data_IF_857478153478
#
_entry.id   IF_857478153478
#
_cell.length_a   1.000
_cell.length_b   1.000
_cell.length_c   1.000
_cell.angle_alpha   90.00
_cell.angle_beta   90.00
_cell.angle_gamma   90.00
#
_symmetry.space_group_name_H-M   'P 1'
#
loop_
_entity.id
_entity.type
_entity.pdbx_description
1 polymer ?
#
# COMPACT_ATOMS: atom_id res chain seq x y z
N UNK A 1 4.64 -25.74 19.80
CA UNK A 1 3.51 -26.45 18.88
C UNK A 1 2.35 -26.48 20.77
N UNK A 2 2.34 -26.38 21.29
CA UNK A 2 1.63 -26.00 22.72
C UNK A 2 0.30 -25.26 22.91
N UNK A 3 0.76 -24.00 22.20
CA UNK A 3 -0.21 -22.64 22.63
C UNK A 3 -1.64 -22.69 22.14
N UNK A 4 -2.39 -23.24 23.16
CA UNK A 4 -3.72 -23.43 23.06
C UNK A 4 -4.21 -22.31 23.07
N UNK A 5 -3.89 -20.78 22.81
CA UNK A 5 -4.11 -19.24 22.38
C UNK A 5 -4.47 -19.27 21.15
N UNK A 6 -3.57 -19.46 20.75
CA UNK A 6 -3.52 -19.46 19.06
C UNK A 6 -4.54 -20.36 18.18
N UNK A 7 -4.13 -21.77 18.84
CA UNK A 7 -5.46 -22.55 18.61
C UNK A 7 -6.99 -22.03 18.49
N UNK A 8 -7.33 -21.51 19.74
CA UNK A 8 -8.28 -21.17 19.72
C UNK A 8 -9.07 -19.90 18.82
N UNK A 9 -7.59 -18.83 18.82
CA UNK A 9 -8.01 -17.99 18.16
C UNK A 9 -8.27 -18.01 16.42
N UNK A 10 -7.11 -19.27 15.81
CA UNK A 10 -7.47 -20.37 14.59
C UNK A 10 -8.81 -20.64 14.82
N UNK A 11 -9.83 -21.03 15.74
CA UNK A 11 -11.07 -22.12 15.90
C UNK A 11 -12.44 -20.39 15.30
N UNK A 12 -11.72 -19.30 16.51
CA UNK A 12 -12.76 -18.47 16.07
C UNK A 12 -12.91 -17.81 15.30
N UNK A 13 -11.13 -17.88 14.22
CA UNK A 13 -11.43 -16.87 12.83
C UNK A 13 -11.89 -18.00 11.99
N UNK A 14 -12.18 -19.40 11.79
CA UNK A 14 -12.58 -20.25 11.29
C UNK A 14 -14.29 -20.32 10.79
N UNK A 15 -14.27 -20.09 12.43
CA UNK A 15 -16.19 -19.98 12.65
C UNK A 15 -16.35 -18.05 12.28
N UNK A 16 -15.44 -17.45 12.08
CA UNK A 16 -15.85 -15.94 11.31
C UNK A 16 -15.68 -16.10 10.11
N UNK A 17 -14.78 -16.81 9.63
CA UNK A 17 -14.93 -17.38 7.67
C UNK A 17 -15.84 -17.51 7.33
N UNK A 18 -16.48 -18.66 7.94
CA UNK A 18 -17.91 -19.46 7.09
C UNK A 18 -18.80 -18.66 7.38
N UNK A 19 -19.14 -17.44 8.53
CA UNK A 19 -20.05 -16.72 8.71
C UNK A 19 -19.97 -15.69 7.62
N UNK A 20 -18.96 -15.10 7.70
CA UNK A 20 -19.03 -13.67 6.61
C UNK A 20 -19.08 -13.86 5.02
N UNK A 21 -18.25 -15.21 4.81
CA UNK A 21 -18.36 -15.59 3.51
C UNK A 21 -19.93 -16.35 3.11
N UNK A 22 -20.03 -16.91 4.06
CA UNK A 22 -21.74 -17.01 3.43
C UNK A 22 -22.74 -15.77 3.66
N UNK A 23 -22.69 -15.09 4.75
CA UNK A 23 -23.06 -13.38 4.58
C UNK A 23 -23.35 -12.72 3.40
N UNK A 24 -21.94 -12.51 2.87
CA UNK A 24 -21.79 -12.23 1.20
C UNK A 24 -22.60 -12.83 0.56
N UNK A 25 -22.89 -14.11 0.32
CA UNK A 25 -23.17 -14.99 -1.09
C UNK A 25 -24.54 -14.75 -0.52
N UNK A 26 -25.06 -14.81 0.44
CA UNK A 26 -26.91 -14.66 0.78
C UNK A 26 -27.05 -13.11 0.62
N UNK A 27 -26.28 -11.93 0.70
CA UNK A 27 -26.47 -10.49 0.60
C UNK A 27 -26.86 -10.28 -0.69
N UNK A 28 -25.67 -11.10 -1.36
CA UNK A 28 -25.61 -10.60 -2.78
C UNK A 28 -26.28 -11.58 -4.01
N UNK A 29 -26.84 -12.99 -3.64
CA UNK A 29 -27.48 -13.66 -4.52
C UNK A 29 -29.01 -13.82 -4.00
N UNK A 30 -28.97 -13.81 -3.22
CA UNK A 30 -30.05 -14.20 -2.71
C UNK A 30 -31.15 -13.24 -1.78
N UNK A 31 -30.38 -12.06 -1.31
CA UNK A 31 -31.04 -10.96 -1.17
C UNK A 31 -31.94 -9.87 -2.24
N UNK A 32 -32.47 -8.93 -1.37
CA UNK A 32 -33.72 -8.22 -2.56
C UNK A 32 -32.55 -7.39 -3.30
N UNK A 33 -32.89 -7.22 -4.50
CA UNK A 33 -32.27 -6.52 -5.75
C UNK A 33 -31.91 -5.32 -5.72
N UNK A 34 -30.81 -4.19 -5.52
CA UNK A 34 -30.68 -2.63 -5.04
C UNK A 34 -30.31 -1.82 -5.97
N UNK A 35 -30.32 -2.29 -7.66
CA UNK A 35 -29.92 -1.50 -8.41
C UNK A 35 -30.46 -0.48 -8.98
N UNK A 36 -32.00 -0.57 -8.62
CA UNK A 36 -33.31 0.28 -8.71
C UNK A 36 -32.84 1.62 -8.02
N UNK A 37 -32.43 1.89 -7.26
CA UNK A 37 -32.13 2.93 -6.13
C UNK A 37 -30.88 3.75 -6.27
N UNK A 38 -30.05 3.93 -6.90
CA UNK A 38 -28.99 4.58 -7.71
C UNK A 38 -28.84 4.83 -9.32
N UNK A 39 -29.89 4.97 -9.21
CA UNK A 39 -29.90 4.85 -11.11
C UNK A 39 -30.47 6.77 -11.53
N UNK A 40 -29.37 7.60 -10.54
CA UNK A 40 -29.04 8.91 -10.61
C UNK A 40 -28.18 9.54 -9.93
N UNK A 41 -27.45 9.03 -9.16
CA UNK A 41 -26.03 9.51 -8.89
C UNK A 41 -24.82 9.89 -9.54
N UNK A 42 -24.52 8.88 -10.67
CA UNK A 42 -23.50 8.79 -11.48
C UNK A 42 -23.30 8.51 -12.78
N UNK A 43 -23.37 9.90 -13.42
CA UNK A 43 -23.98 9.85 -15.01
C UNK A 43 -22.60 9.34 -15.72
N UNK A 44 -22.81 8.27 -15.79
CA UNK A 44 -22.06 7.55 -16.99
C UNK A 44 -22.13 5.74 -17.39
N UNK A 45 -23.10 5.96 -18.57
CA UNK A 45 -23.58 4.93 -19.08
C UNK A 45 -25.22 3.68 -18.78
N UNK A 46 -26.02 3.49 -19.64
CA UNK A 46 -27.28 3.04 -19.43
C UNK A 46 -27.49 2.17 -18.49
N UNK A 47 -29.45 1.84 -18.54
CA UNK A 47 -29.45 0.85 -18.03
C UNK A 47 -28.89 -0.09 -17.23
N UNK A 48 -28.34 -0.10 -16.13
CA UNK A 48 -27.28 -1.16 -15.29
C UNK A 48 -28.15 -2.68 -14.79
N UNK A 49 -28.96 -3.06 -16.07
CA UNK A 49 -29.79 -4.37 -15.91
C UNK A 49 -28.14 -5.44 -16.07
N UNK A 50 -28.09 -6.16 -14.60
CA UNK A 50 -26.91 -7.42 -14.28
C UNK A 50 -26.95 -8.11 -16.03
N UNK A 51 -26.43 -8.65 -16.47
CA UNK A 51 -26.39 -9.38 -17.77
C UNK A 51 -25.10 -10.82 -17.05
N UNK A 52 -25.36 -11.92 -17.96
CA UNK A 52 -24.46 -13.24 -17.95
C UNK A 52 -22.68 -12.80 -17.89
N UNK A 53 -21.70 -13.29 -17.04
CA UNK A 53 -20.35 -12.84 -17.66
C UNK A 53 -20.67 -13.50 -19.16
N UNK A 54 -19.24 -13.15 -19.72
CA UNK A 54 -18.72 -13.74 -21.02
C UNK A 54 -18.31 -15.03 -20.95
N UNK A 55 -18.07 -15.91 -22.31
CA UNK A 55 -17.52 -16.82 -21.44
C UNK A 55 -16.00 -16.66 -21.35
N UNK A 56 -15.86 -15.93 -22.33
CA UNK A 56 -14.37 -15.42 -22.11
C UNK A 56 -13.91 -15.35 -20.24
N UNK A 57 -15.18 -15.15 -19.34
CA UNK A 57 -14.56 -14.97 -18.17
C UNK A 57 -15.14 -16.43 -17.22
N UNK A 58 -15.97 -16.97 -17.57
CA UNK A 58 -16.61 -18.10 -17.11
C UNK A 58 -15.22 -19.29 -17.47
N UNK A 59 -15.02 -19.34 -18.55
CA UNK A 59 -14.00 -20.65 -18.61
C UNK A 59 -13.04 -20.44 -17.82
N UNK A 60 -12.14 -19.28 -17.62
CA UNK A 60 -11.07 -19.40 -16.06
C UNK A 60 -11.80 -19.69 -14.71
N UNK A 61 -12.60 -19.18 -14.71
CA UNK A 61 -13.43 -19.18 -13.28
C UNK A 61 -13.84 -20.46 -12.96
N UNK A 62 -14.09 -21.46 -13.84
CA UNK A 62 -14.53 -22.82 -14.55
C UNK A 62 -13.57 -23.62 -13.92
N UNK A 63 -12.31 -23.15 -14.42
CA UNK A 63 -10.83 -23.96 -14.41
C UNK A 63 -10.54 -24.06 -13.15
N UNK A 64 -10.56 -22.86 -12.33
CA UNK A 64 -10.16 -22.20 -11.37
C UNK A 64 -10.81 -22.76 -10.53
N UNK A 65 -12.09 -22.73 -10.41
CA UNK A 65 -13.15 -24.29 -9.26
C UNK A 65 -13.15 -25.49 -9.57
N UNK A 66 -12.27 -26.23 -10.45
CA UNK A 66 -12.08 -27.93 -10.63
C UNK A 66 -10.90 -27.53 -10.15
N UNK A 67 -9.54 -26.74 -10.44
CA UNK A 67 -8.25 -26.84 -9.54
C UNK A 67 -8.54 -26.61 -8.26
N UNK A 68 -9.53 -25.80 -7.68
CA UNK A 68 -9.53 -25.36 -6.21
C UNK A 68 -10.06 -27.00 -5.48
N UNK A 69 -10.68 -27.60 -5.84
CA UNK A 69 -11.51 -28.94 -5.63
C UNK A 69 -10.24 -29.92 -5.61
N UNK A 70 -9.64 -30.02 -6.94
CA UNK A 70 -8.16 -31.02 -6.65
C UNK A 70 -7.21 -30.78 -6.19
N UNK A 71 -6.82 -29.36 -6.31
CA UNK A 71 -5.69 -29.39 -4.53
C UNK A 71 -6.17 -29.63 -3.42
N UNK A 72 -7.24 -29.27 -3.09
CA UNK A 72 -7.97 -29.39 -2.09
C UNK A 72 -7.91 -31.25 -1.60
N UNK A 73 -8.16 -32.03 -2.84
CA UNK A 73 -8.45 -33.30 -2.77
C UNK A 73 -7.44 -33.84 -2.44
N UNK A 74 -6.06 -33.40 -3.28
CA UNK A 74 -4.28 -34.00 -3.29
C UNK A 74 -3.32 -33.84 -1.72
N UNK A 75 -4.33 -33.38 -0.69
CA UNK A 75 -3.44 -33.01 0.26
C UNK A 75 -4.27 -33.66 1.62
N UNK A 76 -5.60 -34.54 1.20
CA UNK A 76 -6.39 -35.51 2.47
C UNK A 76 -5.72 -36.20 3.50
N UNK A 77 -5.99 -36.13 4.70
CA UNK A 77 -5.23 -36.94 5.76
C UNK A 77 -5.84 -38.24 5.82
N UNK A 78 -6.36 -38.37 5.01
CA UNK A 78 -7.27 -39.93 4.66
C UNK A 78 -6.05 -41.47 4.00
N UNK A 79 -5.20 -41.58 4.57
CA UNK A 79 -4.28 -42.54 3.85
C UNK A 79 -2.90 -42.22 3.07
N UNK A 80 -1.85 -42.87 3.22
CA UNK A 80 -1.08 -42.71 2.92
C UNK A 80 -0.47 -41.95 1.40
N UNK A 81 -1.27 -42.16 0.41
CA UNK A 81 -0.90 -41.63 -1.45
C UNK A 81 -1.47 -40.40 -0.92
N UNK A 82 -2.25 -39.76 0.02
CA UNK A 82 -3.29 -38.32 -0.57
C UNK A 82 -2.40 -37.39 0.31
N UNK A 83 -0.90 -37.54 0.65
CA UNK A 83 -0.19 -36.55 0.94
C UNK A 83 1.11 -36.65 -0.46
N UNK A 84 0.08 -36.35 -1.30
CA UNK A 84 1.59 -35.95 -2.44
C UNK A 84 2.65 -34.78 -2.30
N UNK A 85 1.39 -33.37 -1.68
CA UNK A 85 2.13 -32.24 -2.07
C UNK A 85 3.13 -32.15 -0.41
N UNK A 86 2.70 -32.85 0.95
CA UNK A 86 3.90 -32.89 1.40
C UNK A 86 5.43 -33.66 1.21
N UNK A 87 4.97 -34.81 0.80
CA UNK A 87 6.03 -35.95 -0.61
C UNK A 87 6.96 -34.68 -1.07
N UNK A 88 5.82 -34.13 -2.38
CA UNK A 88 6.95 -33.58 -3.13
C UNK A 88 7.36 -32.13 -2.75
N UNK A 89 6.83 -31.56 -1.76
CA UNK A 89 7.67 -30.29 -1.10
C UNK A 89 8.91 -30.60 -0.07
N UNK A 90 8.53 -32.12 0.86
CA UNK A 90 10.15 -32.46 1.70
C UNK A 90 11.16 -32.26 1.15
N UNK A 91 11.99 -32.01 0.22
CA UNK A 91 13.13 -32.05 0.26
C UNK A 91 13.46 -30.30 0.03
N UNK A 92 12.35 -29.99 -0.45
CA UNK A 92 12.78 -28.38 0.29
C UNK A 92 12.63 -27.73 1.10
N UNK A 93 11.68 -28.48 2.10
CA UNK A 93 11.14 -27.84 3.47
C UNK A 93 11.77 -29.05 4.50
N UNK A 94 12.67 -30.39 4.48
CA UNK A 94 13.22 -30.62 5.91
C UNK A 94 14.27 -30.29 6.39
N UNK A 95 14.63 -29.33 6.16
CA UNK A 95 15.48 -28.58 7.04
C UNK A 95 14.68 -27.42 8.24
N UNK A 96 13.71 -27.15 7.41
CA UNK A 96 12.52 -26.57 8.38
C UNK A 96 10.97 -26.99 9.10
N UNK A 97 10.96 -28.40 9.05
CA UNK A 97 9.85 -29.10 9.02
C UNK A 97 10.11 -29.20 10.79
N UNK A 98 8.74 -28.78 11.54
CA UNK A 98 8.58 -29.04 12.89
C UNK A 98 8.72 -30.35 12.78
N UNK A 99 9.00 -30.94 13.56
CA UNK A 99 8.52 -32.49 14.29
C UNK A 99 8.06 -32.64 14.64
N UNK A 100 6.43 -32.99 14.42
CA UNK A 100 4.94 -32.92 15.29
C UNK A 100 4.67 -33.76 15.30
N UNK A 101 5.54 -35.17 14.81
CA UNK A 101 5.14 -36.60 14.92
C UNK A 101 4.24 -37.29 16.14
N UNK A 102 5.05 -36.47 17.06
CA UNK A 102 4.93 -36.72 18.75
C UNK A 102 3.49 -35.84 19.50
N UNK A 103 3.06 -35.03 18.22
CA UNK A 103 2.17 -33.77 19.34
C UNK A 103 0.99 -34.46 19.41
N UNK A 104 0.43 -34.15 20.56
CA UNK A 104 -1.18 -34.79 20.79
C UNK A 104 -2.18 -34.37 19.26
N UNK A 105 -2.28 -33.28 18.95
CA UNK A 105 -2.68 -32.56 17.61
C UNK A 105 -2.34 -33.75 15.88
N UNK A 106 -1.36 -34.41 16.25
CA UNK A 106 -1.11 -35.16 15.15
C UNK A 106 -1.59 -36.34 15.09
N UNK A 107 -1.38 -37.05 16.72
CA UNK A 107 -2.19 -38.15 17.03
C UNK A 107 -3.93 -38.12 16.90
N UNK A 108 -4.61 -36.57 16.98
CA UNK A 108 -6.04 -36.54 17.22
C UNK A 108 -6.39 -35.98 15.65
N UNK A 109 -5.78 -35.96 14.56
CA UNK A 109 -6.03 -35.21 13.34
C UNK A 109 -7.22 -35.33 13.14
N UNK A 110 -7.58 -36.31 13.22
CA UNK A 110 -9.11 -36.87 12.62
C UNK A 110 -10.31 -36.15 13.52
N UNK A 111 -9.95 -36.11 14.84
CA UNK A 111 -11.26 -35.39 15.67
C UNK A 111 -10.92 -34.15 15.98
N UNK A 112 -9.67 -33.22 15.32
CA UNK A 112 -9.23 -31.98 14.85
C UNK A 112 -10.35 -31.77 13.30
N UNK A 113 -10.39 -32.66 12.59
CA UNK A 113 -10.88 -32.29 11.24
C UNK A 113 -12.52 -32.06 11.38
N UNK A 114 -13.02 -32.95 12.34
CA UNK A 114 -14.04 -33.39 12.61
C UNK A 114 -14.89 -32.08 13.94
N UNK A 115 -13.62 -31.55 14.60
CA UNK A 115 -14.16 -30.50 15.14
C UNK A 115 -14.36 -29.36 13.98
N UNK A 116 -13.63 -28.93 13.13
CA UNK A 116 -13.43 -28.05 12.55
C UNK A 116 -14.51 -27.80 10.94
N UNK A 117 -15.25 -29.00 11.27
CA UNK A 117 -16.23 -29.40 9.83
C UNK A 117 -17.55 -28.78 10.90
N UNK A 118 -17.30 -28.90 11.98
CA UNK A 118 -18.38 -28.66 12.52
C UNK A 118 -18.79 -27.55 13.22
N UNK A 119 -17.23 -26.71 13.48
CA UNK A 119 -17.42 -24.91 13.35
C UNK A 119 -17.67 -24.24 12.35
N UNK A 120 -17.11 -25.03 11.05
CA UNK A 120 -17.17 -23.72 10.11
C UNK A 120 -19.07 -23.98 9.64
N UNK A 121 -19.68 -25.32 9.72
CA UNK A 121 -21.23 -25.49 9.82
C UNK A 121 -22.09 -24.85 10.48
N UNK A 122 -21.28 -24.32 11.83
CA UNK A 122 -21.96 -23.73 12.81
C UNK A 122 -21.76 -22.45 12.57
N UNK A 123 -20.49 -21.94 12.17
CA UNK A 123 -20.62 -20.62 11.10
C UNK A 123 -21.62 -20.23 10.16
N UNK A 124 -21.98 -21.20 9.23
CA UNK A 124 -22.79 -21.43 8.19
C UNK A 124 -24.17 -21.07 8.88
N UNK A 125 -23.76 -21.80 9.37
CA UNK A 125 -26.11 -22.21 10.22
C UNK A 125 -26.27 -20.64 11.04
N UNK A 126 -25.23 -20.34 11.57
CA UNK A 126 -25.44 -19.12 12.24
C UNK A 126 -25.74 -17.63 10.98
N UNK A 127 -25.07 -17.89 9.99
CA UNK A 127 -25.20 -16.60 9.20
C UNK A 127 -26.53 -16.60 8.45
N UNK A 128 -26.82 -17.87 7.96
CA UNK A 128 -28.62 -18.21 7.61
C UNK A 128 -29.31 -17.52 8.51
N UNK A 129 -29.06 -18.09 9.52
CA UNK A 129 -30.20 -17.52 10.57
C UNK A 129 -30.67 -16.03 10.56
N UNK A 130 -29.37 -15.55 10.82
CA UNK A 130 -29.34 -13.87 10.93
C UNK A 130 -29.61 -13.21 9.16
N UNK A 131 -29.13 -13.50 8.42
CA UNK A 131 -29.49 -12.96 7.20
C UNK A 131 -30.48 -13.51 6.16
N UNK A 132 -30.79 -14.77 6.35
CA UNK A 132 -31.76 -15.42 5.14
C UNK A 132 -33.39 -15.65 6.01
N UNK A 133 -32.58 -16.20 7.44
CA UNK A 133 -34.28 -15.60 7.76
C UNK A 133 -34.57 -14.37 9.23
N UNK A 134 -33.82 -13.98 9.69
CA UNK A 134 -34.09 -12.87 10.13
C UNK A 134 -34.21 -12.80 11.30
N UNK A 135 -33.61 -14.24 11.87
CA UNK A 135 -34.12 -14.32 13.75
C UNK A 135 -33.51 -13.77 14.52
N UNK A 136 -32.68 -12.76 14.37
CA UNK A 136 -31.67 -12.00 15.04
C UNK A 136 -31.36 -10.51 14.37
N UNK A 137 -31.07 -9.94 14.90
CA UNK A 137 -31.24 -8.32 14.63
C UNK A 137 -29.70 -8.51 14.43
N UNK A 138 -29.20 -7.31 13.16
CA UNK A 138 -27.70 -7.25 13.09
C UNK A 138 -27.19 -6.34 13.41
N UNK A 139 -25.78 -6.53 14.74
CA UNK A 139 -25.64 -5.83 15.35
C UNK A 139 -24.32 -5.63 15.07
N UNK A 140 -23.95 -4.98 14.40
CA UNK A 140 -22.59 -4.50 13.64
C UNK A 140 -22.08 -3.61 14.49
N UNK A 141 -21.49 -3.84 14.64
CA UNK A 141 -20.06 -2.67 15.96
C UNK A 141 -19.63 -1.58 15.06
N UNK A 142 -19.97 -0.44 15.62
CA UNK A 142 -19.20 0.78 14.88
C UNK A 142 -17.84 0.91 14.78
N UNK A 143 -17.10 -0.06 15.67
CA UNK A 143 -15.80 -0.25 15.19
C UNK A 143 -15.07 -1.04 14.23
N UNK A 144 -16.37 -2.86 14.03
CA UNK A 144 -15.88 -3.29 12.58
C UNK A 144 -16.33 -2.51 11.48
N UNK A 145 -17.59 -1.94 11.39
CA UNK A 145 -17.58 -0.78 10.40
C UNK A 145 -16.39 -0.11 9.80
N UNK A 146 -15.58 0.87 10.85
CA UNK A 146 -14.36 1.43 10.62
C UNK A 146 -13.15 0.64 10.69
N UNK A 147 -13.33 -0.44 10.01
CA UNK A 147 -11.77 -0.80 9.88
C UNK A 147 -11.50 -1.17 11.14
N UNK A 148 -11.71 -1.34 12.63
CA UNK A 148 -11.01 -0.96 13.42
C UNK A 148 -10.65 0.54 13.82
N UNK A 149 -10.86 1.58 12.92
CA UNK A 149 -9.91 2.91 13.16
C UNK A 149 -8.76 2.84 12.55
N UNK A 150 -8.38 1.70 11.89
CA UNK A 150 -6.71 1.61 11.32
C UNK A 150 -6.63 2.86 10.47
N UNK A 151 -7.85 2.55 9.30
CA UNK A 151 -7.54 3.45 8.61
C UNK A 151 -7.55 5.13 8.55
N UNK A 152 -9.05 5.22 9.61
CA UNK A 152 -8.73 6.57 9.81
C UNK A 152 -7.29 7.17 10.74
N UNK A 153 -6.74 6.01 11.76
CA UNK A 153 -5.20 6.17 12.11
C UNK A 153 -4.49 7.05 11.26
N UNK A 154 -4.20 5.92 10.17
CA UNK A 154 -3.08 6.19 9.03
C UNK A 154 -3.55 7.76 8.30
N UNK A 155 -4.70 7.41 8.14
CA UNK A 155 -5.03 8.84 7.12
C UNK A 155 -4.45 10.73 8.13
N UNK A 156 -5.34 10.26 9.30
CA UNK A 156 -4.81 11.58 9.96
C UNK A 156 -3.21 11.45 10.33
N UNK A 157 -2.29 10.41 10.50
CA UNK A 157 -0.49 10.44 10.61
C UNK A 157 -0.48 10.80 8.85
N UNK A 158 -0.92 10.53 7.76
CA UNK A 158 -0.44 10.71 6.88
C UNK A 158 -0.48 12.47 6.26
N UNK A 159 -2.20 12.56 6.81
CA UNK A 159 -2.45 13.89 6.01
C UNK A 159 -2.46 15.01 7.31
N UNK A 160 -1.93 14.63 8.05
CA UNK A 160 -1.85 15.46 9.27
C UNK A 160 -0.51 15.88 9.40
N UNK A 161 0.37 15.23 9.90
CA UNK A 161 1.52 15.65 10.13
C UNK A 161 2.48 14.79 9.22
N UNK A 162 2.24 14.36 8.66
CA UNK A 162 2.76 13.55 7.22
C UNK A 162 2.93 14.93 6.40
N UNK A 163 1.78 15.37 5.58
CA UNK A 163 1.27 16.58 5.00
C UNK A 163 2.35 17.97 6.20
N UNK A 164 2.60 18.09 6.81
CA UNK A 164 2.87 19.51 7.27
C UNK A 164 4.23 19.43 7.16
N UNK A 165 4.85 17.88 7.56
CA UNK A 165 6.05 18.40 6.86
C UNK A 165 6.52 18.27 5.29
N UNK A 166 5.82 17.79 4.80
CA UNK A 166 6.13 18.06 3.80
C UNK A 166 6.01 19.01 3.02
N UNK A 167 4.98 20.01 3.24
CA UNK A 167 4.70 21.48 3.07
C UNK A 167 6.16 22.36 4.01
N UNK A 168 6.20 21.85 4.63
CA UNK A 168 7.65 22.70 5.63
C UNK A 168 8.98 22.41 4.56
N UNK A 169 8.75 21.32 4.03
CA UNK A 169 10.32 21.03 3.38
C UNK A 169 10.10 22.10 1.62
N UNK A 170 8.67 21.87 1.64
CA UNK A 170 8.29 22.45 0.18
C UNK A 170 8.70 24.42 0.83
N UNK A 171 8.36 24.91 1.86
CA UNK A 171 8.42 26.17 1.64
C UNK A 171 9.90 26.43 1.90
N UNK A 172 11.04 25.27 2.89
CA UNK A 172 11.97 26.20 2.67
C UNK A 172 12.85 25.88 1.47
N UNK A 173 12.43 25.31 0.62
CA UNK A 173 12.88 24.71 -0.85
C UNK A 173 12.28 26.31 -1.58
N UNK A 174 11.22 26.61 -1.60
CA UNK A 174 11.13 28.04 -2.57
C UNK A 174 10.70 29.35 -1.80
N UNK A 175 11.67 29.13 -0.15
CA UNK A 175 11.97 30.42 0.19
C UNK A 175 13.31 30.41 0.33
N UNK A 176 14.31 29.64 1.11
CA UNK A 176 15.35 29.39 1.07
C UNK A 176 16.34 29.16 0.02
N UNK A 177 16.00 28.20 -0.30
CA UNK A 177 17.06 27.85 -1.25
C UNK A 177 17.05 28.77 -2.77
N UNK A 178 15.70 28.80 -3.13
CA UNK A 178 15.30 30.12 -4.18
C UNK A 178 15.90 31.38 -4.10
N UNK A 179 15.65 32.06 -2.68
CA UNK A 179 15.65 32.97 -2.38
C UNK A 179 17.37 32.93 -2.36
N UNK A 180 17.70 32.29 -2.15
CA UNK A 180 19.55 31.94 -2.10
C UNK A 180 19.85 32.20 -3.51
N UNK A 181 19.09 31.66 -4.40
CA UNK A 181 19.68 31.12 -5.24
C UNK A 181 19.59 32.78 -6.90
N UNK A 182 18.28 33.42 -6.26
CA UNK A 182 17.77 34.45 -6.67
C UNK A 182 18.72 35.62 -6.18
N UNK A 183 18.82 35.79 -5.08
CA UNK A 183 20.30 36.64 -4.46
C UNK A 183 21.53 36.75 -5.32
N UNK A 184 21.71 35.27 -5.15
CA UNK A 184 23.03 35.31 -6.37
C UNK A 184 22.91 35.98 -7.56
N UNK A 185 21.54 35.98 -7.71
CA UNK A 185 22.09 36.53 -9.43
C UNK A 185 21.50 37.99 -9.75
N UNK A 186 20.34 38.40 -8.26
CA UNK A 186 20.56 39.64 -8.16
C UNK A 186 21.56 40.65 -7.90
N UNK A 187 22.41 40.15 -7.31
CA UNK A 187 24.05 40.38 -6.50
C UNK A 187 24.78 40.59 -7.99
N UNK A 188 24.68 39.61 -8.68
CA UNK A 188 25.37 39.56 -10.17
C UNK A 188 25.05 40.83 -10.90
N UNK A 189 23.31 40.91 -11.28
CA UNK A 189 23.28 41.84 -12.03
C UNK A 189 23.49 43.54 -11.49
N UNK A 190 23.42 43.26 -10.37
CA UNK A 190 24.33 44.73 -9.57
C UNK A 190 25.49 45.41 -9.81
N UNK A 191 26.00 43.76 -9.60
CA UNK A 191 27.62 44.03 -10.26
C UNK A 191 27.57 45.14 -11.24
N UNK A 192 26.90 43.66 -12.22
CA UNK A 192 27.28 44.26 -13.47
C UNK A 192 26.51 45.42 -14.25
N UNK A 193 25.72 46.10 -13.75
CA UNK A 193 24.88 47.23 -13.40
C UNK A 193 26.21 48.65 -13.16
N UNK A 194 26.90 48.10 -12.35
CA UNK A 194 27.05 49.35 -11.83
C UNK A 194 28.68 49.02 -12.63
N UNK A 195 29.34 48.13 -12.97
CA UNK A 195 30.65 48.00 -13.78
C UNK A 195 30.18 48.55 -15.02
N UNK A 196 28.79 48.76 -15.89
CA UNK A 196 28.31 49.30 -17.06
C UNK A 196 28.39 50.50 -16.72
N UNK A 197 28.23 51.35 -16.05
CA UNK A 197 28.35 52.90 -15.57
C UNK A 197 29.15 53.42 -15.96
N UNK A 198 30.67 52.26 -15.53
CA UNK A 198 32.24 52.42 -15.78
C UNK A 198 32.44 52.84 -16.70
N UNK A 199 32.23 52.05 -17.80
CA UNK A 199 31.95 52.28 -19.21
C UNK A 199 30.92 53.42 -19.81
N UNK A 200 31.49 54.40 -20.11
CA UNK A 200 30.71 55.38 -20.25
C UNK A 200 30.91 55.93 -21.76
N UNK A 201 31.38 55.32 -22.50
CA UNK A 201 31.56 55.92 -23.92
C UNK A 201 32.96 56.75 -24.27
N UNK A 202 33.34 57.47 -23.13
CA UNK A 202 33.98 58.74 -23.39
C UNK A 202 35.65 58.03 -23.86
N UNK A 203 36.27 58.73 -25.01
CA UNK A 203 37.53 58.29 -25.56
C UNK A 203 38.67 58.94 -24.51
N UNK A 204 38.07 59.90 -23.79
CA UNK A 204 39.36 60.29 -23.44
C UNK A 204 39.64 59.80 -21.80
N UNK A 205 38.70 59.76 -21.47
CA UNK A 205 38.08 59.29 -20.10
C UNK A 205 39.02 57.75 -20.36
N UNK A 206 38.96 56.77 -21.14
CA UNK A 206 39.90 55.65 -21.94
C UNK A 206 41.24 55.43 -21.89
N UNK A 207 41.35 56.82 -22.62
CA UNK A 207 42.88 56.97 -22.70
C UNK A 207 43.30 57.24 -21.54
N UNK A 208 42.99 58.34 -20.14
CA UNK A 208 43.44 58.35 -18.88
C UNK A 208 43.77 57.00 -18.48
N UNK A 209 42.35 56.35 -18.56
CA UNK A 209 42.70 55.17 -17.67
C UNK A 209 44.05 54.01 -18.03
N UNK A 210 44.10 54.27 -19.54
CA UNK A 210 44.66 53.09 -20.09
C UNK A 210 46.26 53.79 -19.96
N UNK A 211 46.66 54.67 -19.94
CA UNK A 211 48.00 55.63 -19.14
C UNK A 211 48.08 55.35 -18.14
N UNK A 212 47.26 55.48 -17.03
CA UNK A 212 47.36 55.19 -15.81
C UNK A 212 47.88 53.46 -15.11
N UNK A 213 46.76 52.73 -16.05
CA UNK A 213 47.14 51.46 -15.72
C UNK A 213 48.76 50.73 -16.16
N UNK A 214 49.04 51.70 -17.55
CA UNK A 214 50.69 51.41 -17.91
C UNK A 214 51.54 51.91 -16.69
N UNK A 215 51.18 52.76 -16.45
CA UNK A 215 51.95 53.43 -14.54
C UNK A 215 51.96 52.48 -13.84
N UNK A 216 51.06 52.30 -13.16
CA UNK A 216 50.69 51.21 -12.22
C UNK A 216 51.68 49.66 -12.62
N UNK A 217 51.04 49.38 -14.01
CA UNK A 217 51.93 48.34 -14.27
C UNK A 217 53.51 48.18 -13.89
N UNK A 218 54.60 49.32 -14.39
CA UNK A 218 55.53 49.63 -15.23
C UNK A 218 55.91 49.78 -13.48
N UNK A 219 54.91 50.70 -12.22
CA UNK A 219 55.31 50.34 -11.14
C UNK A 219 55.75 49.72 -10.10
N UNK A 220 54.82 48.69 -10.81
CA UNK A 220 54.94 47.21 -9.71
C UNK A 220 55.78 46.29 -10.29
N UNK A 221 56.54 46.11 -11.62
CA UNK A 221 57.15 46.05 -12.18
C UNK A 221 58.72 46.04 -11.53
N UNK A 222 58.86 47.51 -11.59
CA UNK A 222 60.39 47.89 -10.86
C UNK A 222 60.07 47.74 -9.47
N UNK A 223 58.77 47.93 -8.38
CA UNK A 223 59.03 47.28 -7.31
C UNK A 223 59.61 46.08 -7.19
N UNK A 224 58.83 45.00 -8.24
CA UNK A 224 59.17 44.31 -7.94
C UNK A 224 60.78 43.61 -8.62
N UNK A 225 60.77 44.23 -9.20
CA UNK A 225 62.59 44.27 -9.83
C UNK A 225 63.70 44.34 -8.86
N UNK A 226 63.14 45.75 -8.10
CA UNK A 226 63.58 46.02 -6.87
C UNK A 226 63.41 44.97 -5.70
N UNK A 227 63.07 44.34 -5.41
CA UNK A 227 62.61 43.63 -4.25
C UNK A 227 63.37 42.19 -4.47
N UNK A 228 63.24 41.72 -5.21
CA UNK A 228 64.19 40.76 -5.71
C UNK A 228 65.51 40.69 -5.93
#
# INVERSE_FOLDING_TARGET
ANNRGLYVVGLITALLTAFYMTRQVIMVFYGQAKWNDHSAEHGAHGDLTPHESPKVMLAPLVVLSVLSVVGGAMQLPFGKNFNFLERWLAPVVEESEAHIQDTWAYQNKYLLLVVAIVIAAAGIAASIAVYSKSLFKVVEPKVLEQAWYYDNAASRVVAGPGAATFNFIAWVDANIVDGIVNGVGELIRSIAGSLRRVQSGFVRAYALLISLGALVVLAWFLLRGIML
#
